data_IF_279699257158
#
_entry.id   IF_279699257158
#
_cell.length_a   1.000
_cell.length_b   1.000
_cell.length_c   1.000
_cell.angle_alpha   90.00
_cell.angle_beta   90.00
_cell.angle_gamma   90.00
#
_symmetry.space_group_name_H-M   'P 1'
#
loop_
_entity.id
_entity.type
_entity.pdbx_description
1 polymer ?
#
# COMPACT_ATOMS: atom_id res chain seq x y z
N UNK A 1 3.11 -2.98 -6.16
CA UNK A 1 3.47 -2.58 -7.54
C UNK A 1 2.49 -2.88 -8.68
N UNK A 2 2.19 -3.83 -9.21
CA UNK A 2 0.79 -3.38 -9.89
C UNK A 2 -0.36 -3.68 -9.64
N UNK A 3 -0.47 -4.21 -8.17
CA UNK A 3 -1.55 -3.70 -6.91
C UNK A 3 -2.38 -2.33 -7.23
N UNK A 4 -1.29 -2.23 -6.73
CA UNK A 4 -1.00 0.19 -6.55
C UNK A 4 -1.24 0.63 -7.79
N UNK A 5 -0.79 0.44 -8.82
CA UNK A 5 -0.58 1.18 -10.40
C UNK A 5 -2.46 0.91 -10.94
N UNK A 6 -2.94 -0.42 -11.03
CA UNK A 6 -4.34 -0.98 -11.25
C UNK A 6 -5.61 -0.60 -10.48
N UNK A 7 -4.95 -0.82 -8.81
CA UNK A 7 -6.27 -0.43 -7.70
C UNK A 7 -6.70 0.76 -7.80
N UNK A 8 -5.11 1.94 -7.84
CA UNK A 8 -5.32 3.32 -7.22
C UNK A 8 -5.84 3.68 -8.74
N UNK A 9 -5.53 3.55 -9.84
CA UNK A 9 -5.70 4.05 -11.20
C UNK A 9 -7.27 3.56 -11.60
N UNK A 10 -8.03 2.68 -10.94
CA UNK A 10 -9.31 2.02 -10.72
C UNK A 10 -10.04 3.63 -9.76
N UNK A 11 -9.81 3.55 -9.28
CA UNK A 11 -9.92 4.51 -8.07
C UNK A 11 -10.33 5.87 -8.20
N UNK A 12 -9.17 6.40 -9.49
CA UNK A 12 -9.02 7.25 -10.06
C UNK A 12 -9.48 7.47 -10.84
N UNK A 13 -10.27 6.60 -11.74
CA UNK A 13 -11.33 7.06 -12.92
C UNK A 13 -12.17 7.02 -12.16
N UNK A 14 -13.26 6.23 -11.27
CA UNK A 14 -14.06 6.15 -10.41
C UNK A 14 -14.52 7.30 -10.05
N UNK A 15 -13.64 8.18 -9.25
CA UNK A 15 -13.17 9.59 -8.55
C UNK A 15 -13.45 10.59 -9.19
N UNK A 16 -12.20 10.56 -10.32
CA UNK A 16 -12.09 12.01 -10.71
C UNK A 16 -11.18 12.67 -10.71
N UNK A 17 -10.53 13.80 -10.75
CA UNK A 17 -9.97 15.03 -10.33
C UNK A 17 -11.24 16.10 -9.79
N UNK A 18 -11.97 16.08 -10.05
CA UNK A 18 -13.02 17.27 -9.41
C UNK A 18 -13.96 16.55 -8.66
N UNK A 19 -13.91 15.09 -7.90
CA UNK A 19 -15.43 14.25 -7.37
C UNK A 19 -16.37 13.75 -8.63
N UNK A 20 -15.55 14.33 -9.97
CA UNK A 20 -16.64 13.65 -11.32
C UNK A 20 -16.24 12.43 -11.95
N UNK A 21 -16.64 11.47 -12.03
CA UNK A 21 -15.90 10.36 -12.12
C UNK A 21 -15.63 10.15 -14.29
N UNK A 22 -14.76 9.56 -14.73
CA UNK A 22 -14.15 9.61 -15.59
C UNK A 22 -14.63 8.51 -16.29
N UNK A 23 -15.54 7.85 -15.42
CA UNK A 23 -16.14 6.52 -16.26
C UNK A 23 -17.32 6.63 -15.24
N UNK A 24 -18.31 5.54 -15.81
CA UNK A 24 -19.92 5.37 -15.63
C UNK A 24 -20.01 4.71 -14.05
N UNK A 25 -18.60 3.99 -13.56
CA UNK A 25 -18.76 2.66 -12.84
C UNK A 25 -18.65 3.47 -11.34
N UNK A 26 -18.98 3.73 -10.28
CA UNK A 26 -18.73 3.94 -9.07
C UNK A 26 -17.94 4.00 -7.93
N UNK A 27 -17.64 4.74 -6.75
CA UNK A 27 -16.38 3.90 -6.10
C UNK A 27 -15.99 3.03 -5.45
N UNK A 28 -17.11 1.91 -5.21
CA UNK A 28 -17.40 0.79 -4.68
C UNK A 28 -16.26 -0.18 -5.80
N UNK A 29 -16.76 -0.19 -6.57
CA UNK A 29 -16.27 -0.64 -8.20
C UNK A 29 -14.68 -0.96 -8.02
N UNK A 30 -14.33 0.36 -8.19
CA UNK A 30 -12.57 0.76 -8.14
C UNK A 30 -11.95 0.19 -6.28
N UNK A 31 -12.67 0.65 -5.13
CA UNK A 31 -12.42 -0.04 -4.23
C UNK A 31 -12.14 -1.63 -4.46
N UNK A 32 -13.28 -2.75 -5.24
CA UNK A 32 -13.26 -3.93 -4.99
C UNK A 32 -11.89 -4.33 -5.90
N UNK A 33 -12.09 -3.25 -6.94
CA UNK A 33 -10.65 -3.84 -7.65
C UNK A 33 -8.78 -3.97 -7.06
N UNK A 34 -9.20 -2.36 -6.51
CA UNK A 34 -7.96 -2.46 -5.34
C UNK A 34 -7.62 -3.41 -4.41
N UNK A 35 -8.83 -3.64 -3.72
CA UNK A 35 -8.83 -4.73 -2.94
C UNK A 35 -8.30 -6.23 -3.42
N UNK A 36 -9.29 -6.27 -4.50
CA UNK A 36 -8.97 -7.81 -5.11
C UNK A 36 -7.24 -8.22 -5.54
N UNK A 37 -6.69 -7.32 -6.09
CA UNK A 37 -5.45 -7.22 -6.55
C UNK A 37 -4.66 -6.93 -5.27
N UNK A 38 -4.71 -6.06 -4.53
CA UNK A 38 -4.17 -6.19 -2.43
C UNK A 38 -3.91 -7.70 -2.60
N UNK A 39 -5.80 -8.30 -2.67
CA UNK A 39 -5.49 -9.92 -1.96
C UNK A 39 -4.69 -11.04 -2.75
N UNK A 40 -4.92 -10.67 -4.00
CA UNK A 40 -4.21 -11.55 -4.98
C UNK A 40 -2.44 -11.29 -4.15
N UNK A 41 -2.29 -10.11 -4.03
CA UNK A 41 -0.63 -9.58 -4.11
C UNK A 41 -0.39 -10.05 -2.54
N UNK A 42 -1.10 -10.18 -1.65
CA UNK A 42 -0.68 -10.90 -0.30
C UNK A 42 -0.68 -12.14 -0.66
N UNK A 43 -1.42 -13.00 -1.19
CA UNK A 43 -1.71 -14.72 -1.25
C UNK A 43 -0.20 -15.24 -2.08
N UNK A 44 0.23 -13.80 -3.33
CA UNK A 44 1.47 -14.54 -4.21
C UNK A 44 2.84 -14.47 -3.01
N UNK A 45 2.78 -13.43 -2.56
CA UNK A 45 3.78 -13.45 -1.10
C UNK A 45 3.91 -14.40 -0.29
N UNK A 46 2.47 -14.70 0.38
CA UNK A 46 3.02 -15.69 1.19
C UNK A 46 3.12 -17.26 0.59
N UNK A 47 2.65 -17.20 -0.06
CA UNK A 47 2.99 -18.62 -0.90
C UNK A 47 4.64 -18.33 -1.31
N UNK A 48 4.86 -17.35 -1.61
CA UNK A 48 6.98 -17.11 -2.48
C UNK A 48 6.81 -17.16 -1.33
N UNK A 49 7.19 -16.88 0.12
CA UNK A 49 7.78 -16.72 0.79
C UNK A 49 7.52 -18.39 1.41
N UNK A 50 6.79 -18.81 1.74
CA UNK A 50 6.30 -20.20 2.09
C UNK A 50 7.22 -21.17 1.51
N UNK A 51 7.45 -21.06 -0.10
CA UNK A 51 8.36 -21.88 -1.09
C UNK A 51 9.80 -21.92 -0.66
N UNK A 52 10.41 -20.12 -0.35
CA UNK A 52 11.59 -19.55 -0.02
C UNK A 52 12.27 -20.16 1.10
N UNK A 53 10.96 -20.22 2.33
CA UNK A 53 11.69 -20.38 3.36
C UNK A 53 11.67 -21.31 4.19
N UNK A 54 11.79 -22.54 3.59
CA UNK A 54 11.44 -23.72 3.90
C UNK A 54 12.43 -24.82 4.79
N UNK A 55 13.91 -24.26 5.32
CA UNK A 55 14.88 -24.11 6.00
C UNK A 55 15.49 -23.00 7.17
N UNK A 56 14.21 -21.90 6.71
CA UNK A 56 14.52 -21.21 8.29
C UNK A 56 13.73 -21.49 9.65
N UNK A 57 15.00 -22.18 10.20
CA UNK A 57 14.85 -22.25 11.74
C UNK A 57 15.50 -21.47 12.39
N UNK A 58 14.70 -21.38 14.02
CA UNK A 58 15.07 -20.53 15.06
C UNK A 58 14.74 -18.82 15.49
N UNK A 59 15.77 -18.16 15.92
CA UNK A 59 15.05 -16.83 16.20
C UNK A 59 15.12 -16.04 15.14
N UNK A 60 15.78 -16.13 13.38
CA UNK A 60 15.25 -15.63 12.46
C UNK A 60 13.43 -15.76 11.82
N UNK A 61 13.45 -17.00 12.08
CA UNK A 61 11.66 -17.27 11.81
C UNK A 61 10.76 -16.40 12.38
N UNK A 62 10.84 -16.45 13.95
CA UNK A 62 10.39 -15.64 14.93
C UNK A 62 10.17 -13.71 14.68
N UNK A 63 11.41 -13.67 14.37
CA UNK A 63 11.10 -12.30 14.09
C UNK A 63 10.37 -11.68 12.86
N UNK A 64 11.08 -12.45 11.98
CA UNK A 64 10.03 -12.35 10.78
C UNK A 64 8.11 -12.39 10.76
N UNK A 65 7.98 -13.48 11.22
CA UNK A 65 6.87 -13.88 11.61
C UNK A 65 6.02 -12.37 13.24
N UNK A 66 7.16 -11.96 13.58
CA UNK A 66 6.51 -10.49 14.57
C UNK A 66 6.10 -10.00 13.17
N UNK A 67 6.87 -9.45 12.24
CA UNK A 67 6.85 -8.51 11.57
C UNK A 67 5.93 -8.59 10.46
N UNK A 68 5.51 -9.60 10.08
CA UNK A 68 4.59 -10.64 9.25
C UNK A 68 3.16 -10.18 10.13
N UNK A 69 3.32 -10.43 11.61
CA UNK A 69 1.86 -10.02 12.62
C UNK A 69 1.49 -8.36 12.26
N UNK A 70 2.71 -7.29 12.40
CA UNK A 70 2.55 -6.22 12.19
C UNK A 70 1.86 -5.67 10.85
N UNK A 71 1.60 -6.42 9.90
CA UNK A 71 0.66 -5.72 8.96
C UNK A 71 -0.56 -5.33 9.49
N UNK A 72 -1.66 -7.29 9.81
CA UNK A 72 -3.25 -7.15 9.99
C UNK A 72 -3.42 -6.29 11.12
N UNK A 73 -2.18 -6.25 12.20
CA UNK A 73 -2.52 -5.46 13.49
C UNK A 73 -2.35 -3.60 13.33
N UNK A 74 -1.95 -3.81 11.77
CA UNK A 74 -1.62 -1.97 11.80
C UNK A 74 -3.27 -1.54 10.95
N UNK A 75 -3.18 -2.50 9.96
CA UNK A 75 -4.55 -2.49 9.63
C UNK A 75 -5.95 -2.46 10.23
N UNK A 76 -5.99 -3.36 11.01
CA UNK A 76 -7.12 -3.36 12.06
C UNK A 76 -6.92 -1.77 12.68
N UNK A 77 -5.85 -1.67 13.60
CA UNK A 77 -5.64 -0.37 14.14
C UNK A 77 -6.20 1.09 13.09
N UNK A 78 -5.91 1.38 11.41
CA UNK A 78 -6.06 2.17 10.75
C UNK A 78 -7.62 2.31 10.71
N UNK A 79 -8.50 0.59 10.41
CA UNK A 79 -10.10 0.49 10.35
C UNK A 79 -10.32 1.25 11.20
N UNK A 80 -10.14 0.82 12.63
CA UNK A 80 -10.34 1.48 14.18
C UNK A 80 -10.23 2.58 14.14
N UNK A 81 -9.35 3.39 14.18
CA UNK A 81 -9.51 4.81 13.43
C UNK A 81 -10.55 5.42 12.35
N UNK A 82 -10.20 5.19 11.04
CA UNK A 82 -11.30 5.10 9.91
C UNK A 82 -12.71 5.10 10.75
N UNK A 83 -13.24 3.97 11.06
CA UNK A 83 -14.95 4.12 12.13
C UNK A 83 -14.82 5.53 12.96
N UNK A 84 -14.26 5.83 13.68
CA UNK A 84 -13.89 6.75 14.72
C UNK A 84 -13.75 8.29 13.62
N UNK A 85 -13.15 8.59 13.03
CA UNK A 85 -13.09 9.60 11.57
C UNK A 85 -14.15 9.61 11.09
N UNK A 86 -15.13 8.82 10.50
CA UNK A 86 -15.79 8.51 9.49
C UNK A 86 -17.47 9.50 9.98
N UNK A 87 -17.07 9.85 11.45
CA UNK A 87 -17.95 10.30 11.89
C UNK A 87 -17.76 11.64 12.24
N UNK A 88 -16.72 12.27 11.93
CA UNK A 88 -16.00 13.93 12.02
C UNK A 88 -15.81 14.68 10.95
N UNK A 89 -15.64 13.38 10.06
CA UNK A 89 -15.31 14.53 8.61
C UNK A 89 -15.97 14.58 7.42
N UNK A 90 -15.90 15.18 6.34
CA UNK A 90 -16.66 15.05 5.04
C UNK A 90 -16.01 14.00 4.74
N UNK A 91 -16.68 13.10 3.33
CA UNK A 91 -16.43 11.90 3.08
C UNK A 91 -15.06 11.91 1.80
N UNK A 92 -15.15 13.14 1.05
CA UNK A 92 -13.75 13.58 0.56
C UNK A 92 -12.63 13.65 1.51
N UNK A 93 -12.64 14.08 2.40
CA UNK A 93 -11.13 14.26 3.80
C UNK A 93 -11.12 12.72 3.98
N UNK A 94 -12.54 12.07 4.46
CA UNK A 94 -12.80 11.14 4.93
C UNK A 94 -11.40 10.20 3.89
N UNK A 95 -11.86 10.34 2.77
CA UNK A 95 -11.37 9.25 1.55
C UNK A 95 -9.98 9.40 1.59
N UNK A 96 -9.38 10.97 1.80
CA UNK A 96 -8.21 10.97 1.47
C UNK A 96 -7.34 10.89 2.81
N UNK A 97 -7.54 10.58 4.13
CA UNK A 97 -6.97 10.73 5.25
C UNK A 97 -7.04 8.88 5.23
N UNK A 98 -8.06 8.03 5.63
CA UNK A 98 -8.13 6.98 5.25
C UNK A 98 -6.92 6.24 4.14
N UNK A 99 -6.56 6.73 2.96
CA UNK A 99 -5.58 6.34 2.09
C UNK A 99 -4.28 6.66 2.56
N UNK A 100 -4.16 7.42 3.72
CA UNK A 100 -2.94 8.23 3.83
C UNK A 100 -2.74 7.06 5.32
N UNK A 101 -3.41 7.19 5.84
CA UNK A 101 -3.03 6.08 7.55
C UNK A 101 -2.34 5.36 6.74
N UNK A 102 -3.28 4.07 5.65
CA UNK A 102 -2.95 2.89 5.25
C UNK A 102 -1.75 3.33 4.18
N UNK A 103 -1.31 4.53 3.63
CA UNK A 103 0.08 4.01 3.47
C UNK A 103 1.17 4.58 4.02
N UNK A 104 0.53 5.84 4.92
CA UNK A 104 1.75 5.61 6.19
C UNK A 104 2.05 3.71 6.49
N UNK A 105 1.26 2.97 7.04
CA UNK A 105 1.74 2.07 7.50
C UNK A 105 2.32 0.88 7.08
N UNK A 106 1.90 1.27 5.48
CA UNK A 106 2.83 0.65 4.48
C UNK A 106 4.03 0.63 3.98
N UNK A 107 4.69 2.56 4.11
CA UNK A 107 5.87 2.90 4.18
C UNK A 107 6.68 2.54 5.63
N UNK A 108 5.98 2.79 6.58
CA UNK A 108 6.94 1.78 8.17
C UNK A 108 6.98 0.29 7.99
N UNK A 109 6.22 -0.41 7.46
CA UNK A 109 6.35 -1.99 7.32
C UNK A 109 7.08 -2.34 6.21
N UNK A 110 7.46 -1.13 5.32
CA UNK A 110 8.35 -1.56 4.14
C UNK A 110 9.56 -1.38 4.58
N UNK A 111 10.04 0.04 5.48
CA UNK A 111 11.30 0.33 6.36
C UNK A 111 11.58 -0.57 7.15
N UNK A 112 10.51 -1.07 7.72
CA UNK A 112 11.15 -1.98 9.25
C UNK A 112 11.57 -3.39 8.60
N UNK A 113 10.44 -3.71 7.69
CA UNK A 113 11.03 -5.14 6.77
C UNK A 113 12.40 -5.43 6.61
N UNK A 114 13.00 -4.03 5.51
CA UNK A 114 13.99 -3.65 5.13
C UNK A 114 14.85 -3.78 5.69
N UNK A 115 15.09 -3.43 7.15
CA UNK A 115 15.89 -2.60 8.20
C UNK A 115 16.11 -4.27 8.92
N UNK A 116 15.53 -4.88 9.36
CA UNK A 116 15.28 -6.32 9.88
C UNK A 116 16.16 -7.37 8.99
N UNK A 117 15.53 -7.53 7.26
CA UNK A 117 16.64 -8.14 6.31
C UNK A 117 17.37 -7.76 5.49
N UNK A 118 17.97 -6.02 6.45
CA UNK A 118 19.08 -5.76 5.72
C UNK A 118 19.12 -5.22 4.47
N UNK A 119 18.15 -4.80 3.61
CA UNK A 119 17.55 -5.12 2.20
C UNK A 119 17.16 -3.75 2.02
N UNK A 120 18.59 -2.88 2.24
CA UNK A 120 18.32 -1.37 1.43
C UNK A 120 17.31 -1.04 0.47
N UNK A 121 16.83 -1.53 -0.81
CA UNK A 121 15.81 -1.58 -1.46
C UNK A 121 14.55 -1.63 -1.14
N UNK A 122 14.37 -2.49 -0.42
CA UNK A 122 13.29 -2.32 0.49
C UNK A 122 12.91 -1.47 1.19
N UNK A 123 14.27 -0.82 1.84
CA UNK A 123 13.89 0.59 2.90
C UNK A 123 14.11 1.33 2.31
N UNK A 124 14.51 2.10 1.90
CA UNK A 124 14.44 2.99 0.43
C UNK A 124 13.07 3.21 -0.37
N UNK A 125 12.72 1.89 -0.81
CA UNK A 125 11.07 1.79 -1.08
C UNK A 125 10.15 2.67 -0.16
N UNK A 126 10.14 2.27 1.12
CA UNK A 126 9.42 2.52 2.25
C UNK A 126 9.66 4.23 2.43
N UNK A 127 10.52 4.48 2.42
CA UNK A 127 11.13 6.16 2.34
C UNK A 127 10.63 6.40 1.15
N UNK A 128 10.54 6.15 0.02
CA UNK A 128 9.75 6.68 -1.10
C UNK A 128 8.35 6.65 -1.08
N UNK A 129 7.38 5.39 -0.29
CA UNK A 129 6.15 5.58 -0.21
C UNK A 129 5.90 6.97 0.56
N UNK A 130 6.48 7.03 1.90
CA UNK A 130 6.27 7.90 2.93
C UNK A 130 6.21 8.90 2.21
N UNK A 131 6.94 9.97 1.37
CA UNK A 131 7.50 10.50 0.36
C UNK A 131 6.30 11.21 -0.14
N UNK A 132 5.96 10.38 -1.16
CA UNK A 132 4.86 9.92 -2.01
C UNK A 132 3.23 10.52 -1.25
N UNK A 133 3.19 9.56 0.14
CA UNK A 133 2.07 9.61 0.54
C UNK A 133 2.13 11.17 0.87
N UNK A 134 3.33 11.77 1.46
CA UNK A 134 3.40 12.87 2.31
C UNK A 134 3.12 14.22 1.69
N UNK A 135 3.81 13.69 0.49
CA UNK A 135 3.43 14.91 -0.62
C UNK A 135 2.34 14.99 -1.39
N UNK A 136 1.44 14.15 -1.32
CA UNK A 136 0.09 13.56 -2.00
C UNK A 136 -0.89 14.34 -1.40
N UNK A 137 -1.03 14.32 0.14
CA UNK A 137 -1.96 14.94 0.90
C UNK A 137 -1.68 16.70 0.52
N UNK A 138 -0.95 17.38 -0.05
CA UNK A 138 -1.31 18.75 -0.54
C UNK A 138 -1.89 18.90 -1.89
N UNK A 139 -2.92 17.52 -2.03
CA UNK A 139 -3.37 17.85 -3.19
C UNK A 139 -5.00 17.30 -2.70
N UNK A 140 -5.76 17.80 -3.79
CA UNK A 140 -7.05 17.10 -3.74
C UNK A 140 -7.04 15.84 -3.70
N UNK A 141 -8.33 15.06 -3.43
CA UNK A 141 -8.17 13.59 -3.14
C UNK A 141 -7.99 12.91 -4.60
N UNK A 142 -8.59 12.81 -5.52
CA UNK A 142 -7.95 12.53 -6.89
C UNK A 142 -6.79 12.38 -7.62
N UNK A 143 -5.99 14.00 -7.13
CA UNK A 143 -4.37 13.88 -7.73
C UNK A 143 -3.81 12.82 -6.50
N UNK A 144 -4.13 13.00 -5.64
CA UNK A 144 -3.88 12.00 -4.45
C UNK A 144 -3.36 10.77 -4.64
N UNK A 145 -5.03 9.79 -5.43
CA UNK A 145 -4.95 8.37 -5.93
C UNK A 145 -4.29 8.32 -6.85
N UNK A 146 -4.18 9.64 -7.72
CA UNK A 146 -3.24 9.48 -8.99
C UNK A 146 -1.23 9.41 -8.63
N UNK A 147 -1.30 9.79 -7.65
CA UNK A 147 0.11 10.07 -7.02
C UNK A 147 0.56 8.80 -6.54
N UNK A 148 -0.32 8.30 -5.78
CA UNK A 148 -0.16 6.85 -5.40
C UNK A 148 -0.09 5.65 -6.08
N UNK A 149 -0.41 5.73 -7.25
CA UNK A 149 -0.96 4.92 -8.49
C UNK A 149 0.13 4.30 -9.32
N UNK A 150 0.65 5.97 -9.70
CA UNK A 150 1.76 5.98 -10.65
C UNK A 150 3.01 5.76 -9.95
N UNK A 151 3.53 6.72 -8.80
CA UNK A 151 4.72 7.18 -8.21
C UNK A 151 4.86 5.72 -7.19
N UNK A 152 3.97 5.58 -6.12
CA UNK A 152 3.95 4.42 -5.69
C UNK A 152 3.97 3.18 -6.26
N UNK A 153 3.49 2.98 -7.07
CA UNK A 153 2.92 1.82 -7.50
C UNK A 153 4.20 1.50 -8.40
N UNK A 154 4.72 2.36 -9.31
CA UNK A 154 5.46 2.27 -10.70
C UNK A 154 7.16 2.43 -9.27
N UNK A 155 7.54 3.01 -8.20
CA UNK A 155 8.28 2.66 -7.54
C UNK A 155 8.49 1.46 -7.37
N UNK A 156 7.21 1.11 -7.07
CA UNK A 156 7.50 -0.50 -6.29
C UNK A 156 7.84 -1.51 -7.60
N UNK A 157 7.44 -1.28 -8.50
CA UNK A 157 7.70 -2.15 -9.60
C UNK A 157 9.27 -1.54 -10.36
N UNK A 158 10.09 -0.89 -10.27
CA UNK A 158 11.22 -0.44 -10.74
C UNK A 158 11.90 -0.98 -9.32
N UNK A 159 11.70 -0.95 -8.06
CA UNK A 159 12.27 -1.90 -6.51
C UNK A 159 12.47 -3.36 -7.51
N UNK A 160 11.80 -3.62 -7.93
CA UNK A 160 11.60 -5.34 -7.84
C UNK A 160 12.37 -5.74 -9.10
N UNK A 161 11.91 -5.21 -10.11
CA UNK A 161 12.90 -5.24 -11.68
C UNK A 161 13.87 -4.74 -10.73
N UNK A 162 14.79 -3.85 -10.03
CA UNK A 162 16.26 -3.55 -10.25
C UNK A 162 16.31 -5.08 -9.22
N UNK A 163 16.43 -4.89 -8.01
CA UNK A 163 16.29 -6.01 -7.38
C UNK A 163 16.55 -7.58 -8.02
N UNK A 164 15.67 -8.19 -9.36
CA UNK A 164 15.69 -8.95 -10.12
C UNK A 164 17.02 -8.97 -10.89
N UNK A 165 17.14 -7.50 -10.98
CA UNK A 165 18.30 -7.69 -12.12
C UNK A 165 19.62 -7.89 -11.30
N UNK A 166 19.76 -7.41 -9.97
CA UNK A 166 21.06 -7.74 -9.28
C UNK A 166 21.22 -9.02 -8.82
N UNK A 167 20.24 -9.77 -8.77
CA UNK A 167 20.00 -10.90 -8.78
C UNK A 167 20.87 -12.25 -9.65
#
# INVERSE_FOLDING_TARGET
GLAWLFGFGALVLAYGFDGRGLVSWGWPVGLTVLMSLQLVAMILMIVTLHRSTGSIRGESARRWAMWGWTWPAGFFAVGMFDMWLAKRLADDQMTQISCALAMLIVGLLYMTGGALGREWPMFALGVWILAVDAVSLQFAPGVQLLLLAVLAGLGAIATGCWMRWRA
#
